data_IF_703063178192
#
_entry.id   IF_703063178192
#
_cell.length_a   1.000
_cell.length_b   1.000
_cell.length_c   1.000
_cell.angle_alpha   90.00
_cell.angle_beta   90.00
_cell.angle_gamma   90.00
#
_symmetry.space_group_name_H-M   'P 1'
#
loop_
_entity.id
_entity.type
_entity.pdbx_description
1 polymer ?
#
# COMPACT_ATOMS: atom_id res chain seq x y z
N UNK A 1 -8.25 -22.70 -26.56
CA UNK A 1 -6.43 -22.02 -27.36
C UNK A 1 -7.37 -20.42 -27.12
N UNK A 2 -7.17 -19.67 -26.50
CA UNK A 2 -7.92 -18.11 -26.67
C UNK A 2 -6.40 -17.50 -27.05
N UNK A 3 -5.99 -17.17 -28.71
CA UNK A 3 -4.55 -16.78 -28.87
C UNK A 3 -4.30 -15.55 -28.24
N UNK A 4 -2.76 -15.10 -27.61
CA UNK A 4 -2.68 -14.34 -27.04
C UNK A 4 -2.26 -13.82 -27.65
N UNK A 5 -2.97 -12.65 -28.56
CA UNK A 5 -2.93 -11.33 -29.17
C UNK A 5 -3.48 -10.60 -28.73
N UNK A 6 -3.81 -9.79 -27.19
CA UNK A 6 -4.35 -8.90 -26.80
C UNK A 6 -3.58 -8.06 -25.23
N UNK A 7 -3.41 -7.24 -25.07
CA UNK A 7 -3.10 -6.53 -24.20
C UNK A 7 -1.61 -6.75 -23.84
N UNK A 8 -1.00 -5.95 -24.55
CA UNK A 8 -0.28 -4.43 -23.74
C UNK A 8 -0.85 -3.25 -24.07
N UNK A 9 -1.74 -3.18 -23.61
CA UNK A 9 -2.89 -2.06 -23.17
C UNK A 9 -2.18 -0.63 -22.65
N UNK A 10 -0.88 0.11 -23.76
CA UNK A 10 -0.28 1.04 -23.10
C UNK A 10 -1.97 2.26 -22.77
N UNK A 11 -2.33 1.99 -21.55
CA UNK A 11 -2.94 2.87 -21.10
C UNK A 11 -2.84 4.23 -21.89
N UNK A 12 -3.51 5.17 -22.59
CA UNK A 12 -2.90 6.98 -22.59
C UNK A 12 -3.55 7.66 -21.19
N UNK A 13 -2.98 8.80 -20.78
CA UNK A 13 -3.30 9.08 -19.50
C UNK A 13 -4.64 10.23 -20.21
N UNK A 14 -5.91 9.59 -19.75
CA UNK A 14 -6.71 10.77 -19.89
C UNK A 14 -7.38 11.80 -18.62
N UNK A 15 -7.93 12.47 -18.92
CA UNK A 15 -8.28 13.80 -18.45
C UNK A 15 -9.02 13.30 -17.26
N UNK A 16 -9.13 13.73 -16.05
CA UNK A 16 -9.55 14.22 -14.46
C UNK A 16 -9.17 12.70 -13.82
N UNK A 17 -8.49 11.80 -14.89
CA UNK A 17 -8.09 10.25 -14.49
C UNK A 17 -6.96 10.73 -13.03
N UNK A 18 -7.28 9.65 -11.94
CA UNK A 18 -6.59 9.31 -10.79
C UNK A 18 -5.06 8.71 -11.40
N UNK A 19 -4.26 9.40 -11.17
CA UNK A 19 -2.67 8.40 -11.50
C UNK A 19 -1.50 8.76 -10.13
N UNK A 20 -0.72 7.74 -10.24
CA UNK A 20 0.36 7.90 -9.33
C UNK A 20 1.24 8.22 -9.46
N UNK A 21 1.75 9.75 -8.88
CA UNK A 21 2.72 10.37 -9.04
C UNK A 21 4.01 10.22 -8.12
N UNK A 22 5.28 10.17 -8.54
CA UNK A 22 6.23 9.44 -8.20
C UNK A 22 7.87 10.43 -8.62
N UNK A 23 8.25 11.26 -7.71
CA UNK A 23 9.10 11.98 -8.51
C UNK A 23 10.52 10.73 -8.46
N UNK A 24 11.23 11.16 -10.07
CA UNK A 24 12.58 10.00 -9.91
C UNK A 24 13.36 10.15 -8.43
N UNK A 25 13.76 9.54 -7.95
CA UNK A 25 14.58 8.95 -6.83
C UNK A 25 14.02 10.19 -5.68
N UNK A 26 12.74 10.51 -5.94
CA UNK A 26 11.84 10.58 -4.19
C UNK A 26 11.66 9.66 -3.75
N UNK A 27 11.42 9.54 -2.39
CA UNK A 27 10.74 9.21 -1.28
C UNK A 27 9.32 8.84 -1.43
N UNK A 28 8.55 10.03 -1.89
CA UNK A 28 7.52 10.27 -1.81
C UNK A 28 6.95 9.78 -3.20
N UNK A 29 5.80 8.72 -3.07
CA UNK A 29 4.68 8.21 -3.88
C UNK A 29 3.71 9.05 -3.52
N UNK A 30 2.20 9.71 -4.40
CA UNK A 30 1.40 10.23 -4.47
C UNK A 30 0.03 9.69 -5.51
N UNK A 31 -0.76 9.40 -5.08
CA UNK A 31 -2.12 9.18 -5.65
C UNK A 31 -2.53 10.96 -6.13
N UNK A 32 -3.08 11.28 -7.39
CA UNK A 32 -3.31 12.49 -7.87
C UNK A 32 -4.50 12.65 -8.92
N UNK A 33 -5.08 13.81 -8.31
CA UNK A 33 -6.36 13.59 -9.90
C UNK A 33 -5.52 14.56 -10.52
N UNK A 34 -5.24 14.03 -12.04
CA UNK A 34 -4.55 14.59 -12.95
C UNK A 34 -5.48 16.04 -13.66
N UNK A 35 -5.62 16.93 -13.18
CA UNK A 35 -6.60 18.34 -13.61
C UNK A 35 -6.18 19.05 -14.75
N UNK A 36 -5.77 19.39 -15.57
CA UNK A 36 -5.33 20.61 -16.43
C UNK A 36 -5.29 21.53 -15.85
N UNK A 37 -4.69 22.63 -15.38
CA UNK A 37 -4.33 23.96 -14.79
C UNK A 37 -4.77 23.63 -13.30
N UNK A 38 -4.63 22.68 -12.65
CA UNK A 38 -4.27 22.25 -11.00
C UNK A 38 -2.64 21.74 -11.34
N UNK A 39 -1.96 22.81 -10.65
CA UNK A 39 -0.63 21.95 -9.98
C UNK A 39 -0.74 21.11 -8.93
N UNK A 40 0.43 19.56 -9.89
CA UNK A 40 0.48 18.56 -8.92
C UNK A 40 2.14 18.98 -8.26
N UNK A 41 1.94 19.03 -6.73
CA UNK A 41 3.10 19.05 -5.81
C UNK A 41 3.29 17.88 -5.17
N UNK A 42 4.83 17.60 -5.30
CA UNK A 42 5.22 16.20 -4.92
C UNK A 42 6.72 16.55 -4.48
N UNK A 43 7.14 15.92 -3.24
CA UNK A 43 8.27 16.87 -3.01
C UNK A 43 8.91 18.24 -2.74
N UNK A 44 9.23 19.02 -3.55
CA UNK A 44 10.11 20.16 -4.00
C UNK A 44 9.60 20.12 -4.90
N UNK A 45 9.15 19.34 -5.88
CA UNK A 45 8.84 19.63 -7.35
C UNK A 45 7.69 19.92 -7.75
N UNK A 46 7.20 21.26 -8.66
CA UNK A 46 5.37 21.40 -8.65
C UNK A 46 5.23 21.68 -9.67
N UNK A 47 4.47 20.57 -10.62
CA UNK A 47 4.27 21.00 -12.08
C UNK A 47 2.41 20.84 -12.45
N UNK A 48 2.52 21.33 -13.87
CA UNK A 48 1.05 20.97 -14.35
C UNK A 48 0.87 19.95 -15.68
N UNK A 49 -0.21 18.89 -14.87
CA UNK A 49 -0.50 18.06 -15.67
C UNK A 49 -1.03 18.46 -17.24
N UNK A 50 -1.11 19.10 -17.78
CA UNK A 50 -1.58 19.60 -18.99
C UNK A 50 -1.04 18.65 -20.17
N UNK A 51 0.35 18.81 -20.08
CA UNK A 51 1.27 18.01 -21.18
C UNK A 51 1.09 16.62 -21.41
N UNK A 52 1.06 16.05 -19.87
CA UNK A 52 1.23 14.48 -19.38
C UNK A 52 -0.58 14.38 -19.78
N UNK A 53 -1.15 14.92 -20.45
CA UNK A 53 -2.91 13.83 -20.88
C UNK A 53 -2.58 13.79 -22.41
N UNK A 54 -3.05 12.68 -22.78
CA UNK A 54 -2.99 11.68 -24.15
C UNK A 54 -1.53 11.11 -24.40
N UNK A 55 -0.63 11.26 -23.37
CA UNK A 55 0.57 10.66 -23.33
C UNK A 55 0.61 9.16 -22.67
N UNK A 56 1.39 8.65 -22.92
CA UNK A 56 1.37 7.26 -22.46
C UNK A 56 1.91 7.64 -20.69
N UNK A 57 1.39 6.50 -19.91
CA UNK A 57 1.91 6.16 -18.11
C UNK A 57 3.74 6.20 -18.66
N UNK A 58 4.42 6.76 -17.72
CA UNK A 58 6.16 6.33 -18.14
C UNK A 58 6.88 7.98 -17.23
N UNK A 59 7.59 8.34 -17.82
CA UNK A 59 8.59 9.23 -17.25
C UNK A 59 8.77 10.58 -17.88
N UNK A 60 8.04 11.30 -17.35
CA UNK A 60 8.57 13.08 -17.51
C UNK A 60 9.69 13.78 -16.89
N UNK A 61 9.95 14.70 -17.98
CA UNK A 61 10.96 15.89 -17.50
C UNK A 61 10.13 17.27 -17.17
N UNK A 62 10.25 17.48 -16.01
CA UNK A 62 9.34 18.84 -15.55
C UNK A 62 10.22 19.87 -15.94
N UNK A 63 10.16 21.07 -16.91
CA UNK A 63 10.89 22.14 -17.31
C UNK A 63 9.98 23.70 -17.19
N UNK A 64 10.57 24.60 -16.94
CA UNK A 64 9.76 26.08 -17.29
C UNK A 64 9.47 25.90 -16.38
N UNK A 65 10.01 25.88 -14.81
CA UNK A 65 9.45 25.82 -13.59
C UNK A 65 8.51 25.18 -13.23
N UNK A 66 7.74 24.16 -14.00
CA UNK A 66 6.55 23.20 -13.86
C UNK A 66 5.64 23.19 -14.69
N UNK A 67 5.93 24.27 -15.52
CA UNK A 67 4.78 24.29 -16.95
C UNK A 67 4.40 23.91 -17.99
N UNK A 68 5.76 23.03 -18.12
CA UNK A 68 6.23 22.08 -19.50
C UNK A 68 6.71 20.70 -18.77
N UNK A 69 5.79 19.60 -19.31
CA UNK A 69 6.37 18.51 -18.75
C UNK A 69 6.35 17.65 -20.59
N UNK A 70 7.69 17.27 -20.73
CA UNK A 70 8.30 16.86 -21.67
C UNK A 70 8.22 15.30 -21.40
N UNK A 71 7.86 14.00 -22.25
CA UNK A 71 7.80 12.58 -22.23
C UNK A 71 9.18 12.41 -22.52
N UNK A 72 9.28 11.20 -22.07
CA UNK A 72 10.79 10.86 -21.79
C UNK A 72 10.42 9.56 -22.74
N UNK A 73 11.39 9.42 -23.86
CA UNK A 73 11.13 7.93 -23.92
C UNK A 73 12.42 7.43 -23.67
N UNK A 74 12.72 5.78 -23.31
CA UNK A 74 13.49 5.34 -22.73
C UNK A 74 14.27 4.94 -23.72
N UNK A 75 15.38 5.54 -23.89
CA UNK A 75 16.35 5.59 -25.24
C UNK A 75 17.27 4.48 -24.25
N UNK A 76 17.38 3.65 -24.57
CA UNK A 76 17.82 2.46 -24.13
C UNK A 76 19.24 2.30 -23.76
N UNK A 77 20.24 3.17 -23.90
CA UNK A 77 21.21 3.23 -23.40
C UNK A 77 21.89 3.89 -21.73
N UNK A 78 22.14 2.66 -20.66
CA UNK A 78 22.33 2.85 -19.73
C UNK A 78 23.96 4.05 -19.47
N UNK A 79 23.57 4.77 -18.35
CA UNK A 79 24.84 5.57 -18.70
C UNK A 79 25.72 4.66 -18.00
N UNK A 80 26.88 4.28 -18.81
CA UNK A 80 28.36 3.95 -18.41
C UNK A 80 29.28 5.00 -18.59
N UNK A 81 29.81 5.31 -17.20
CA UNK A 81 30.40 5.96 -16.40
C UNK A 81 32.13 4.69 -16.14
N UNK A 82 32.55 4.96 -17.21
CA UNK A 82 34.02 3.96 -17.12
C UNK A 82 34.91 4.67 -16.02
N UNK A 83 34.67 5.02 -15.05
CA UNK A 83 36.33 5.69 -14.30
C UNK A 83 37.12 4.64 -14.27
N UNK A 84 38.42 5.34 -14.43
CA UNK A 84 38.84 4.28 -14.86
C UNK A 84 40.06 4.00 -13.20
N UNK A 85 40.75 2.67 -13.03
CA UNK A 85 41.22 2.33 -11.72
C UNK A 85 42.27 3.06 -11.66
N UNK A 86 42.28 4.08 -11.31
CA UNK A 86 43.28 4.91 -10.09
C UNK A 86 43.00 4.12 -8.94
N UNK A 87 44.26 3.73 -8.68
CA UNK A 87 44.37 2.76 -6.98
C UNK A 87 44.63 4.72 -6.11
N UNK A 88 43.38 4.22 -4.91
CA UNK A 88 42.94 5.55 -4.40
C UNK A 88 42.75 4.92 -3.07
N UNK A 89 44.35 5.28 -2.06
CA UNK A 89 44.43 4.72 -1.02
C UNK A 89 43.38 5.27 0.31
N UNK A 90 43.11 4.48 0.77
CA UNK A 90 41.97 4.68 2.40
C UNK A 90 42.12 6.45 2.70
N UNK A 91 40.67 6.51 3.00
CA UNK A 91 40.13 7.58 3.83
C UNK A 91 40.46 8.23 4.76
N UNK A 92 41.76 8.54 4.48
CA UNK A 92 42.41 9.60 5.65
C UNK A 92 42.23 10.57 5.82
N UNK A 93 41.38 11.06 7.12
CA UNK A 93 40.27 12.19 7.82
C UNK A 93 40.69 12.96 6.88
N UNK A 94 39.48 14.22 6.66
CA UNK A 94 39.84 15.67 6.13
C UNK A 94 39.30 16.63 7.05
N UNK A 95 40.36 17.34 7.37
CA UNK A 95 39.59 18.88 8.46
C UNK A 95 38.45 19.32 7.67
N UNK A 96 37.77 20.55 8.41
CA UNK A 96 36.28 21.02 8.33
C UNK A 96 36.79 21.98 6.98
N UNK A 97 37.37 21.55 5.90
CA UNK A 97 37.13 22.60 4.65
C UNK A 97 36.09 22.33 3.68
N UNK A 98 35.57 23.43 3.39
CA UNK A 98 34.17 23.44 2.91
C UNK A 98 34.30 22.30 1.17
N UNK A 99 34.03 21.58 1.15
CA UNK A 99 34.35 20.07 0.27
C UNK A 99 33.69 20.34 -0.93
N UNK A 100 32.63 22.07 -1.49
CA UNK A 100 31.86 21.76 -2.26
C UNK A 100 32.05 23.75 -2.75
N UNK A 101 32.32 24.15 -3.90
CA UNK A 101 32.33 25.35 -4.32
C UNK A 101 31.37 26.06 -4.49
N UNK A 102 30.76 25.14 -5.35
CA UNK A 102 29.18 25.70 -5.58
C UNK A 102 27.92 25.89 -4.19
N UNK A 103 27.92 26.95 -4.22
CA UNK A 103 26.98 27.43 -3.26
C UNK A 103 25.47 27.27 -3.70
N UNK A 104 24.01 27.28 -2.41
CA UNK A 104 23.00 26.49 -3.02
C UNK A 104 22.52 27.51 -3.41
N UNK A 105 22.96 29.21 -3.72
CA UNK A 105 21.85 30.14 -4.47
C UNK A 105 22.56 29.78 -5.59
N UNK A 106 23.98 29.71 -5.94
CA UNK A 106 24.39 29.31 -7.54
C UNK A 106 23.65 28.34 -7.91
N UNK A 107 23.33 27.08 -7.44
CA UNK A 107 22.51 26.13 -7.57
C UNK A 107 21.48 26.18 -8.23
N UNK A 108 20.50 27.52 -7.67
CA UNK A 108 19.60 28.06 -8.10
C UNK A 108 19.07 28.65 -9.32
N UNK A 109 20.53 29.54 -9.36
CA UNK A 109 20.03 30.42 -10.22
C UNK A 109 21.04 28.79 -11.43
N UNK A 110 21.52 28.12 -11.49
CA UNK A 110 21.86 27.20 -12.60
C UNK A 110 20.77 27.01 -12.98
N UNK A 111 20.25 26.24 -12.40
CA UNK A 111 18.66 25.30 -12.37
C UNK A 111 17.40 26.45 -13.44
N UNK A 112 17.59 27.63 -13.45
CA UNK A 112 16.86 28.29 -13.46
C UNK A 112 17.38 28.38 -15.15
N UNK A 113 18.60 28.71 -15.21
CA UNK A 113 19.13 29.42 -16.12
C UNK A 113 18.74 27.83 -17.34
N UNK A 114 17.87 26.81 -17.21
CA UNK A 114 17.76 25.58 -17.73
C UNK A 114 18.80 24.90 -17.42
N UNK A 115 20.01 24.42 -17.01
CA UNK A 115 21.36 23.63 -17.64
C UNK A 115 20.02 21.80 -17.02
N UNK A 116 21.01 21.47 -17.90
CA UNK A 116 20.25 19.52 -17.92
C UNK A 116 20.98 19.09 -15.83
N UNK A 117 20.09 18.42 -15.64
CA UNK A 117 20.62 17.79 -14.73
C UNK A 117 22.01 17.05 -15.09
N UNK A 118 22.23 16.52 -16.21
CA UNK A 118 24.06 15.89 -15.99
C UNK A 118 24.98 16.64 -15.97
N UNK A 119 24.79 17.91 -16.39
CA UNK A 119 25.65 18.93 -16.65
C UNK A 119 25.84 19.83 -15.37
N UNK A 120 24.99 20.15 -14.71
CA UNK A 120 24.95 20.33 -13.05
C UNK A 120 25.86 19.85 -12.20
N UNK A 121 24.95 17.95 -12.21
CA UNK A 121 25.83 17.02 -11.47
C UNK A 121 27.36 17.11 -12.13
N UNK A 122 27.95 17.13 -13.60
CA UNK A 122 29.37 17.41 -14.27
C UNK A 122 30.50 18.47 -13.13
N UNK A 123 29.44 19.65 -13.24
CA UNK A 123 29.61 20.99 -12.72
C UNK A 123 30.17 20.40 -10.90
N UNK A 124 29.06 20.11 -10.12
CA UNK A 124 29.15 19.64 -8.78
C UNK A 124 30.34 18.86 -8.91
N UNK A 125 30.89 17.79 -9.72
CA UNK A 125 31.74 16.99 -9.86
C UNK A 125 32.82 17.43 -9.40
N UNK A 126 33.31 18.88 -10.65
CA UNK A 126 34.55 19.47 -10.79
C UNK A 126 34.38 20.13 -9.82
N UNK A 127 33.63 20.84 -8.86
CA UNK A 127 33.87 21.86 -7.83
C UNK A 127 33.86 21.11 -6.47
N UNK A 128 34.24 19.59 -6.69
CA UNK A 128 34.63 19.04 -5.26
C UNK A 128 35.72 18.49 -5.10
N UNK A 129 36.52 19.36 -4.13
CA UNK A 129 38.11 18.96 -4.21
C UNK A 129 38.59 17.45 -3.55
N UNK A 130 37.53 16.38 -2.92
CA UNK A 130 38.19 15.38 -2.48
C UNK A 130 37.31 14.05 -3.49
N UNK A 131 36.82 14.38 -4.79
CA UNK A 131 36.23 13.72 -5.75
C UNK A 131 36.65 12.96 -6.42
N UNK A 132 38.32 12.99 -6.52
CA UNK A 132 39.32 12.33 -7.36
C UNK A 132 39.79 11.29 -6.85
N UNK A 133 40.20 11.75 -5.10
CA UNK A 133 41.02 11.21 -4.42
C UNK A 133 40.23 9.91 -3.58
N UNK A 134 38.79 9.98 -4.36
CA UNK A 134 37.40 8.49 -3.67
C UNK A 134 37.84 7.51 -4.24
N UNK A 135 37.24 6.32 -3.46
CA UNK A 135 37.10 5.04 -4.63
C UNK A 135 35.93 4.85 -5.66
N UNK A 136 36.30 4.11 -6.68
CA UNK A 136 35.35 4.02 -7.45
C UNK A 136 33.41 3.98 -7.38
N UNK A 137 33.61 3.22 -6.14
CA UNK A 137 32.06 3.05 -5.41
C UNK A 137 31.74 4.20 -4.66
N UNK A 138 32.66 5.20 -4.02
CA UNK A 138 32.26 6.49 -3.04
C UNK A 138 32.11 7.66 -4.55
N UNK A 139 32.55 7.54 -5.70
CA UNK A 139 32.44 8.30 -6.36
C UNK A 139 30.83 8.28 -7.46
N UNK A 140 30.70 7.32 -7.92
CA UNK A 140 29.42 6.44 -7.99
C UNK A 140 28.17 6.70 -7.21
N UNK A 141 28.37 6.16 -6.20
CA UNK A 141 27.26 6.90 -4.55
C UNK A 141 27.35 8.27 -4.83
N UNK A 142 27.89 8.79 -4.68
CA UNK A 142 27.97 10.44 -5.09
C UNK A 142 27.46 11.10 -6.17
N UNK A 143 27.57 10.49 -6.93
CA UNK A 143 27.50 11.00 -8.22
C UNK A 143 25.03 10.56 -8.33
N UNK A 144 25.02 9.32 -8.07
CA UNK A 144 23.98 8.92 -8.00
C UNK A 144 22.87 9.52 -7.23
N UNK A 145 23.67 10.27 -5.65
CA UNK A 145 23.13 11.25 -4.80
C UNK A 145 22.96 12.27 -5.49
N UNK A 146 23.49 13.11 -6.23
CA UNK A 146 23.54 13.90 -6.56
C UNK A 146 22.17 14.12 -8.61
N UNK A 147 22.47 13.21 -9.06
CA UNK A 147 21.46 13.26 -9.53
C UNK A 147 20.25 12.51 -9.07
N UNK A 148 19.91 12.01 -8.27
CA UNK A 148 18.46 11.92 -7.47
C UNK A 148 18.13 12.90 -6.66
N UNK A 149 19.00 13.72 -6.24
CA UNK A 149 18.43 14.83 -5.67
C UNK A 149 18.24 16.20 -6.73
N UNK A 150 18.82 16.51 -7.58
CA UNK A 150 18.93 17.23 -8.68
C UNK A 150 17.94 17.13 -10.40
N UNK A 151 17.74 16.02 -9.86
CA UNK A 151 16.37 15.09 -11.35
C UNK A 151 15.09 16.14 -11.36
N UNK A 152 14.79 16.65 -12.00
CA UNK A 152 13.58 17.72 -12.47
C UNK A 152 12.52 16.28 -13.14
N UNK A 153 12.61 15.29 -12.51
CA UNK A 153 11.95 14.08 -13.57
C UNK A 153 10.78 13.45 -12.46
N UNK A 154 9.53 13.44 -12.73
CA UNK A 154 8.62 12.71 -12.50
C UNK A 154 8.10 11.34 -13.22
N UNK A 155 7.24 10.32 -12.44
CA UNK A 155 7.14 9.73 -13.01
C UNK A 155 5.63 9.24 -12.95
N UNK A 156 5.05 9.33 -13.77
CA UNK A 156 3.01 9.44 -13.57
C UNK A 156 2.82 7.28 -14.23
N UNK A 157 2.19 7.06 -13.18
CA UNK A 157 1.98 5.50 -13.28
C UNK A 157 0.39 5.41 -13.04
N UNK A 158 -0.22 4.40 -13.86
CA UNK A 158 -1.49 4.02 -13.41
C UNK A 158 -1.79 3.56 -12.60
N UNK A 159 -2.73 3.62 -11.82
CA UNK A 159 -2.97 2.94 -10.56
C UNK A 159 -3.29 1.76 -10.42
N UNK A 160 -2.44 0.84 -9.74
CA UNK A 160 -2.94 -0.41 -9.03
C UNK A 160 -2.71 -0.94 -7.87
N UNK A 161 -3.54 -2.03 -7.32
CA UNK A 161 -3.53 -2.29 -5.96
C UNK A 161 -2.26 -2.43 -4.84
N UNK A 162 -1.14 -2.41 -5.33
CA UNK A 162 0.22 -2.13 -5.41
C UNK A 162 0.84 -1.37 -5.24
N UNK A 163 0.79 0.05 -6.15
CA UNK A 163 1.05 1.00 -5.85
C UNK A 163 0.15 1.82 -4.82
N UNK A 164 -0.89 1.84 -4.94
CA UNK A 164 -1.89 1.97 -4.10
C UNK A 164 -1.41 1.72 -2.39
N UNK A 165 -1.32 0.61 -2.16
CA UNK A 165 -0.68 0.14 -1.08
C UNK A 165 0.53 0.85 -0.33
N UNK A 166 1.21 0.84 -1.42
CA UNK A 166 3.00 1.88 -1.41
C UNK A 166 2.22 2.83 -1.00
N UNK A 167 1.74 3.74 -1.63
CA UNK A 167 1.44 4.98 -1.54
C UNK A 167 0.67 5.35 -0.57
N UNK A 168 -0.27 4.42 0.20
CA UNK A 168 -1.07 4.85 1.66
C UNK A 168 -0.25 4.12 2.71
N UNK A 169 0.95 3.13 2.28
CA UNK A 169 1.65 3.08 3.46
C UNK A 169 2.91 3.83 3.85
N UNK A 170 3.59 4.55 2.74
CA UNK A 170 4.66 5.18 2.96
C UNK A 170 4.30 6.78 3.53
N UNK A 171 2.79 7.42 3.21
CA UNK A 171 1.93 8.62 3.56
C UNK A 171 1.88 8.40 5.17
N UNK A 172 1.11 7.01 5.55
CA UNK A 172 0.63 7.16 7.06
C UNK A 172 0.30 5.60 7.64
N UNK A 173 1.91 5.05 7.93
CA UNK A 173 1.79 3.52 7.90
C UNK A 173 0.96 3.37 9.14
N UNK A 174 0.91 4.22 10.15
CA UNK A 174 0.12 4.02 11.06
C UNK A 174 -1.40 3.68 11.46
N UNK A 175 -1.86 4.51 10.28
CA UNK A 175 -3.27 4.52 9.53
C UNK A 175 -3.35 3.41 9.16
N UNK A 176 -2.72 2.72 8.36
CA UNK A 176 -2.94 1.32 7.96
C UNK A 176 -2.76 0.62 8.73
N UNK A 177 -2.55 0.80 9.93
CA UNK A 177 -2.33 -0.54 11.06
C UNK A 177 -0.79 -1.26 10.64
N UNK A 178 -0.41 -0.70 10.09
CA UNK A 178 1.17 -1.34 9.57
C UNK A 178 0.93 -2.26 8.67
N UNK A 179 0.16 -2.09 7.82
CA UNK A 179 -0.42 -2.94 6.82
C UNK A 179 -0.20 -2.88 5.92
N UNK A 180 0.98 -4.06 5.29
CA UNK A 180 2.11 -4.17 4.68
C UNK A 180 1.43 -4.61 2.90
N UNK A 181 2.01 -4.35 1.70
CA UNK A 181 1.55 -4.74 0.44
C UNK A 181 2.16 -6.13 0.44
N UNK A 182 3.13 -7.06 1.34
CA UNK A 182 3.11 -8.53 1.26
C UNK A 182 1.84 -9.07 2.22
N UNK A 183 1.40 -8.53 3.31
CA UNK A 183 0.38 -9.10 4.35
C UNK A 183 -1.02 -8.99 3.41
N UNK A 184 -1.31 -7.71 2.66
CA UNK A 184 -2.32 -7.65 2.10
C UNK A 184 -2.27 -8.55 0.92
N UNK A 185 -1.23 -9.10 0.09
CA UNK A 185 -1.09 -9.83 -0.78
C UNK A 185 -1.36 -11.54 -0.16
N UNK A 186 -1.11 -11.83 0.79
CA UNK A 186 -0.97 -12.93 1.64
C UNK A 186 -2.51 -13.11 1.72
N UNK A 187 -3.02 -12.02 2.42
CA UNK A 187 -4.78 -11.63 3.01
C UNK A 187 -5.76 -11.99 1.61
N UNK A 188 -5.50 -11.37 0.19
CA UNK A 188 -5.98 -11.40 -0.94
C UNK A 188 -5.63 -12.80 -1.14
N UNK A 189 -4.97 -13.35 -1.06
CA UNK A 189 -4.45 -15.23 -1.58
C UNK A 189 -5.44 -15.86 -0.99
N UNK A 190 -5.04 -16.02 0.80
CA UNK A 190 -5.73 -17.12 1.60
C UNK A 190 -7.22 -16.63 1.69
N UNK A 191 -7.86 -15.13 1.19
CA UNK A 191 -9.29 -15.23 0.86
C UNK A 191 -10.27 -15.94 -0.46
N UNK A 192 -9.24 -16.06 -1.48
CA UNK A 192 -9.69 -16.62 -2.46
C UNK A 192 -10.51 -16.22 -3.01
N UNK A 193 -10.33 -14.85 -3.08
CA UNK A 193 -11.45 -13.39 -4.13
C UNK A 193 -10.88 -13.75 -5.58
N UNK A 194 -12.10 -13.69 -6.54
CA UNK A 194 -11.83 -13.79 -7.88
C UNK A 194 -12.80 -13.07 -8.74
N UNK A 195 -12.99 -13.01 -9.75
CA UNK A 195 -13.88 -11.84 -10.59
C UNK A 195 -15.30 -12.82 -10.95
N UNK A 196 -15.30 -13.30 -10.72
CA UNK A 196 -16.83 -14.38 -10.65
C UNK A 196 -17.78 -14.34 -9.30
N UNK A 197 -18.52 -14.92 -9.44
CA UNK A 197 -19.28 -14.94 -8.10
C UNK A 197 -18.81 -15.67 -6.72
N UNK A 198 -18.40 -14.36 -6.20
CA UNK A 198 -17.66 -14.63 -5.09
C UNK A 198 -18.61 -13.61 -4.02
N UNK A 199 -19.14 -13.67 -2.79
CA UNK A 199 -19.59 -12.83 -1.79
C UNK A 199 -18.47 -12.60 -0.98
N UNK A 200 -17.61 -11.24 -1.05
CA UNK A 200 -16.64 -11.56 0.03
C UNK A 200 -17.49 -10.58 1.31
N UNK A 201 -17.84 -10.29 2.66
CA UNK A 201 -17.95 -9.62 3.75
C UNK A 201 -15.99 -9.27 3.85
N UNK A 202 -16.19 -7.86 3.65
CA UNK A 202 -15.28 -7.02 4.70
C UNK A 202 -15.28 -6.49 5.61
N UNK A 203 -14.48 -6.33 6.14
CA UNK A 203 -14.21 -5.55 7.42
C UNK A 203 -13.21 -4.58 7.88
N UNK A 204 -13.09 -3.24 7.14
CA UNK A 204 -12.12 -2.65 7.65
C UNK A 204 -11.97 -1.45 8.55
N UNK A 205 -11.38 -1.41 10.02
CA UNK A 205 -11.43 -0.57 10.62
C UNK A 205 -9.78 0.69 10.60
N UNK A 206 -9.30 0.14 9.77
CA UNK A 206 -7.97 1.02 9.53
C UNK A 206 -7.92 2.04 8.93
N UNK A 207 -9.06 2.46 8.32
CA UNK A 207 -9.27 3.51 7.41
C UNK A 207 -9.83 4.41 8.59
N UNK A 208 -10.49 4.15 9.48
CA UNK A 208 -11.84 4.96 9.77
C UNK A 208 -10.96 6.23 10.98
N UNK A 209 -10.03 6.35 11.72
CA UNK A 209 -9.82 6.85 12.81
C UNK A 209 -9.29 8.70 12.30
N UNK A 210 -9.73 8.94 11.57
CA UNK A 210 -10.03 10.44 11.16
C UNK A 210 -11.42 10.42 9.82
N UNK A 211 -11.82 9.36 9.55
CA UNK A 211 -12.80 9.73 8.63
C UNK A 211 -14.29 10.19 9.86
N UNK A 212 -14.31 9.44 10.99
CA UNK A 212 -15.45 10.08 12.12
C UNK A 212 -14.92 11.55 12.27
N UNK A 213 -13.86 12.21 12.61
CA UNK A 213 -13.59 13.82 13.05
C UNK A 213 -14.52 14.41 11.53
N UNK A 214 -13.78 13.91 10.32
CA UNK A 214 -14.45 14.64 9.08
C UNK A 214 -15.43 14.31 8.77
N UNK A 215 -16.13 13.38 9.02
CA UNK A 215 -17.99 13.15 8.75
C UNK A 215 -18.36 13.91 10.01
N UNK A 216 -18.01 13.94 11.14
CA UNK A 216 -18.86 14.92 11.89
C UNK A 216 -18.75 16.33 11.33
N UNK A 217 -17.21 16.91 10.96
CA UNK A 217 -17.19 17.95 10.93
C UNK A 217 -17.75 18.33 9.38
N UNK A 218 -18.08 17.24 8.63
CA UNK A 218 -18.83 17.23 7.42
C UNK A 218 -20.27 17.87 7.59
N UNK A 219 -21.03 16.94 8.49
CA UNK A 219 -21.88 16.96 9.25
C UNK A 219 -22.37 18.75 9.69
N UNK A 220 -21.39 18.93 10.51
CA UNK A 220 -21.50 20.30 10.91
C UNK A 220 -21.72 21.38 10.06
N UNK A 221 -20.73 21.20 8.53
CA UNK A 221 -20.84 21.97 7.88
C UNK A 221 -22.11 21.96 6.60
N UNK A 222 -22.68 20.75 6.06
CA UNK A 222 -23.68 21.00 5.39
C UNK A 222 -24.89 21.43 5.49
N UNK A 223 -25.28 21.98 7.37
CA UNK A 223 -26.10 22.73 7.44
C UNK A 223 -25.95 24.59 6.71
N UNK A 224 -25.23 24.61 5.78
CA UNK A 224 -24.67 26.14 5.39
C UNK A 224 -25.67 26.35 4.12
N UNK A 225 -25.97 27.26 4.50
CA UNK A 225 -27.27 27.62 3.35
C UNK A 225 -27.69 27.65 1.80
N UNK A 226 -28.65 27.21 1.16
CA UNK A 226 -28.93 27.18 -0.33
C UNK A 226 -27.98 27.74 -1.34
N UNK A 227 -26.53 27.49 -2.05
CA UNK A 227 -26.87 28.33 -3.01
C UNK A 227 -27.88 28.62 -4.00
N UNK A 228 -28.36 29.80 -4.18
CA UNK A 228 -29.56 30.11 -5.06
C UNK A 228 -28.80 30.40 -6.71
N UNK A 229 -28.46 29.13 -7.00
CA UNK A 229 -29.06 28.89 -8.62
C UNK A 229 -29.93 27.78 -9.61
N UNK A 230 -30.69 28.43 -9.81
CA UNK A 230 -32.09 27.82 -10.08
C UNK A 230 -32.44 26.99 -11.06
N UNK A 231 -30.98 26.71 -11.63
CA UNK A 231 -30.32 25.97 -12.67
C UNK A 231 -29.88 24.90 -12.71
N UNK A 232 -30.50 23.18 -12.55
CA UNK A 232 -30.30 22.18 -12.59
C UNK A 232 -30.54 21.33 -10.38
N UNK A 233 -30.91 22.12 -10.14
CA UNK A 233 -31.44 21.73 -9.05
C UNK A 233 -32.11 20.70 -8.51
N UNK A 234 -33.15 20.47 -9.22
CA UNK A 234 -33.80 19.42 -9.25
C UNK A 234 -32.86 17.99 -9.20
N UNK A 235 -32.47 18.01 -10.65
CA UNK A 235 -31.42 16.87 -11.06
C UNK A 235 -30.66 16.51 -10.04
N UNK A 236 -29.77 17.74 -9.09
CA UNK A 236 -28.96 16.95 -8.18
C UNK A 236 -29.77 16.45 -7.08
N UNK A 237 -31.18 16.77 -6.57
CA UNK A 237 -31.76 16.33 -5.55
C UNK A 237 -31.76 15.06 -6.13
N UNK A 238 -32.58 14.72 -7.53
CA UNK A 238 -33.11 13.60 -8.18
C UNK A 238 -31.63 12.33 -8.07
N UNK A 239 -30.68 13.01 -8.27
CA UNK A 239 -29.50 12.68 -8.26
C UNK A 239 -28.91 11.79 -6.82
N UNK A 240 -28.79 12.86 -5.57
CA UNK A 240 -28.79 12.72 -4.25
C UNK A 240 -30.11 11.17 -3.66
N UNK A 241 -30.82 11.54 -4.61
CA UNK A 241 -32.47 10.68 -3.79
C UNK A 241 -31.67 9.27 -4.29
N UNK A 242 -31.71 8.78 -5.89
CA UNK A 242 -31.00 7.55 -6.41
C UNK A 242 -29.96 7.34 -5.83
N UNK A 243 -28.74 8.06 -5.11
CA UNK A 243 -27.85 7.36 -4.44
C UNK A 243 -27.96 6.79 -3.34
N UNK A 244 -28.93 7.41 -2.73
CA UNK A 244 -29.46 6.89 -1.47
C UNK A 244 -29.85 5.54 -1.63
N UNK A 245 -31.25 5.99 -2.39
CA UNK A 245 -31.91 4.67 -2.92
C UNK A 245 -31.09 3.34 -2.80
N UNK A 246 -30.18 3.42 -4.02
CA UNK A 246 -29.04 2.44 -4.48
C UNK A 246 -27.97 2.11 -3.09
N UNK A 247 -27.74 3.07 -2.53
CA UNK A 247 -27.38 2.38 -1.07
C UNK A 247 -27.94 1.50 0.13
N UNK A 248 -29.47 2.28 -0.19
CA UNK A 248 -30.16 1.63 1.08
C UNK A 248 -30.43 -0.26 0.78
N UNK A 249 -30.50 -0.33 -0.78
CA UNK A 249 -30.83 -1.60 -1.89
C UNK A 249 -29.45 -2.28 -1.26
N UNK A 250 -28.15 -2.19 -1.43
CA UNK A 250 -27.39 -2.26 -0.86
C UNK A 250 -26.93 -3.15 0.08
N UNK A 251 -26.85 -1.92 0.77
CA UNK A 251 -26.86 -2.33 2.82
C UNK A 251 -28.29 -3.34 2.80
N UNK A 252 -29.32 -3.64 2.57
CA UNK A 252 -30.04 -4.22 2.54
C UNK A 252 -30.19 -5.53 2.44
N UNK A 253 -29.45 -5.17 0.81
CA UNK A 253 -29.19 -6.76 0.16
C UNK A 253 -27.59 -7.43 0.66
N UNK A 254 -26.86 -6.87 1.66
CA UNK A 254 -25.49 -7.37 2.50
C UNK A 254 -25.96 -7.86 3.65
N UNK A 255 -26.85 -7.17 4.58
CA UNK A 255 -27.71 -7.81 5.55
C UNK A 255 -28.43 -8.91 5.74
N UNK A 256 -29.50 -9.11 4.25
CA UNK A 256 -30.00 -10.46 3.96
C UNK A 256 -29.08 -12.24 3.70
N UNK A 257 -27.40 -11.43 3.15
CA UNK A 257 -26.62 -12.34 2.69
C UNK A 257 -26.01 -12.67 4.22
N UNK A 258 -25.85 -11.87 5.44
CA UNK A 258 -24.80 -12.36 6.69
C UNK A 258 -25.99 -12.86 7.66
N UNK A 259 -27.39 -12.94 7.27
CA UNK A 259 -28.27 -13.18 8.41
C UNK A 259 -28.53 -14.97 7.47
N UNK A 260 -28.41 -15.97 8.41
CA UNK A 260 -28.11 -17.24 8.47
C UNK A 260 -29.95 -17.91 7.68
N UNK A 261 -29.98 -18.19 6.25
CA UNK A 261 -31.13 -19.03 6.00
C UNK A 261 -31.42 -20.04 6.29
N UNK A 262 -32.49 -20.89 6.61
CA UNK A 262 -33.02 -21.73 7.11
C UNK A 262 -32.46 -23.52 6.57
N UNK A 263 -32.46 -23.22 5.62
CA UNK A 263 -31.74 -23.99 4.47
C UNK A 263 -30.62 -24.52 3.42
N UNK A 264 -29.36 -23.63 3.35
CA UNK A 264 -28.21 -23.17 3.32
C UNK A 264 -27.06 -22.87 4.15
N UNK A 265 -25.95 -23.32 4.27
CA UNK A 265 -24.78 -22.91 4.71
C UNK A 265 -25.04 -21.54 3.64
N UNK A 266 -25.05 -20.14 3.92
CA UNK A 266 -23.93 -19.22 3.70
C UNK A 266 -24.89 -18.73 2.37
N UNK A 267 -24.53 -17.17 2.23
CA UNK A 267 -24.57 -16.66 1.24
C UNK A 267 -23.07 -15.96 0.77
N UNK A 268 -22.20 -15.96 1.75
CA UNK A 268 -21.02 -15.24 1.90
C UNK A 268 -19.74 -16.71 1.79
N UNK A 269 -18.70 -16.51 0.60
CA UNK A 269 -17.43 -16.72 0.22
C UNK A 269 -16.37 -16.90 1.15
N UNK A 270 -16.47 -15.60 1.42
CA UNK A 270 -14.98 -15.29 2.52
C UNK A 270 -15.53 -14.05 3.06
N UNK A 271 -14.80 -14.35 4.56
CA UNK A 271 -14.53 -13.56 5.49
C UNK A 271 -13.30 -12.60 5.26
N UNK A 272 -12.96 -11.64 5.12
CA UNK A 272 -11.90 -10.84 5.43
C UNK A 272 -11.84 -9.45 6.30
N UNK A 273 -10.97 -9.72 7.38
CA UNK A 273 -11.22 -8.57 8.63
C UNK A 273 -9.96 -7.57 8.65
N UNK A 274 -10.10 -6.59 8.64
CA UNK A 274 -8.40 -5.74 9.21
C UNK A 274 -9.06 -5.23 10.49
N UNK A 275 -8.71 -5.23 11.52
CA UNK A 275 -8.66 -4.80 13.10
C UNK A 275 -7.75 -4.47 13.74
N UNK A 276 -8.26 -3.04 14.23
CA UNK A 276 -6.62 -2.92 15.02
C UNK A 276 -7.33 -2.46 16.62
N UNK A 277 -8.23 -2.15 17.00
CA UNK A 277 -8.78 -2.33 18.58
C UNK A 277 -10.03 -2.52 18.88
N UNK A 278 -10.57 -3.21 17.71
CA UNK A 278 -12.21 -4.23 17.70
C UNK A 278 -11.62 -5.52 17.95
N UNK A 279 -12.26 -5.79 18.66
CA UNK A 279 -12.27 -7.57 19.08
C UNK A 279 -12.37 -8.06 17.87
N UNK A 280 -11.81 -9.22 16.59
CA UNK A 280 -12.58 -9.90 15.34
C UNK A 280 -13.52 -10.89 15.99
N UNK A 281 -13.53 -11.18 17.55
CA UNK A 281 -14.64 -12.57 18.02
C UNK A 281 -15.65 -11.85 17.50
N UNK A 282 -16.45 -10.43 18.08
CA UNK A 282 -17.71 -9.70 18.31
C UNK A 282 -17.82 -9.64 16.55
N UNK A 283 -17.08 -9.31 15.68
CA UNK A 283 -18.30 -9.46 14.48
C UNK A 283 -17.97 -10.83 14.01
N UNK A 284 -16.97 -11.67 14.10
CA UNK A 284 -17.31 -13.27 13.67
C UNK A 284 -18.46 -13.55 14.33
N UNK A 285 -19.19 -14.00 15.93
CA UNK A 285 -20.11 -13.84 16.14
C UNK A 285 -21.60 -13.80 15.19
N UNK A 286 -21.78 -12.39 14.73
CA UNK A 286 -22.80 -12.35 13.86
C UNK A 286 -22.61 -12.74 12.31
N UNK A 287 -21.63 -12.54 11.92
CA UNK A 287 -21.40 -13.30 10.27
C UNK A 287 -20.68 -14.67 9.93
N UNK A 288 -20.38 -15.27 11.17
CA UNK A 288 -20.08 -16.42 10.97
C UNK A 288 -20.87 -17.38 10.29
N UNK A 289 -22.33 -17.17 10.49
CA UNK A 289 -23.09 -18.05 10.29
C UNK A 289 -23.63 -17.97 8.84
N UNK A 290 -23.75 -16.61 8.03
CA UNK A 290 -23.65 -16.30 7.09
C UNK A 290 -22.54 -16.58 5.95
N UNK A 291 -21.23 -17.08 6.76
CA UNK A 291 -20.53 -18.01 5.60
C UNK A 291 -20.82 -19.29 4.92
N UNK A 292 -20.42 -19.64 4.34
CA UNK A 292 -20.80 -20.70 3.61
C UNK A 292 -19.56 -22.45 4.06
N UNK A 293 -20.03 -23.88 3.95
CA UNK A 293 -18.93 -24.15 4.39
C UNK A 293 -18.13 -24.46 3.33
N UNK A 294 -16.20 -24.17 3.09
CA UNK A 294 -15.81 -24.24 2.82
C UNK A 294 -14.90 -22.91 2.49
N UNK A 295 -15.99 -22.28 3.44
CA UNK A 295 -15.49 -20.77 3.36
C UNK A 295 -14.32 -20.06 3.82
N UNK A 296 -13.41 -19.39 3.42
CA UNK A 296 -12.62 -18.69 4.21
C UNK A 296 -12.36 -17.86 4.89
N UNK A 297 -12.06 -17.90 6.15
CA UNK A 297 -12.06 -16.69 6.81
C UNK A 297 -10.16 -16.03 7.20
N UNK A 298 -10.29 -14.48 6.98
CA UNK A 298 -8.92 -14.55 6.82
C UNK A 298 -9.05 -12.95 8.05
N UNK A 299 -8.28 -12.42 8.84
CA UNK A 299 -8.49 -11.71 9.51
C UNK A 299 -6.88 -11.17 9.86
N UNK A 300 -6.69 -9.86 9.85
CA UNK A 300 -5.31 -8.96 10.12
C UNK A 300 -5.69 -8.44 11.56
N UNK A 301 -4.52 -8.27 11.85
CA UNK A 301 -4.59 -6.92 12.67
C UNK A 301 -2.83 -6.85 13.34
N UNK A 302 -2.51 -5.92 13.55
CA UNK A 302 -1.08 -5.16 14.10
C UNK A 302 -0.45 -5.96 14.74
N UNK A 303 -1.00 -6.64 16.12
CA UNK A 303 -1.65 -6.61 17.53
C UNK A 303 -2.19 -7.87 17.82
N UNK A 304 -1.44 -9.37 18.27
CA UNK A 304 -1.41 -11.12 17.94
C UNK A 304 -2.65 -10.98 18.85
N UNK A 305 -2.79 -10.53 20.04
CA UNK A 305 -3.92 -10.50 20.94
C UNK A 305 -5.27 -10.98 20.38
N UNK A 306 -5.61 -9.65 19.58
CA UNK A 306 -6.92 -9.82 19.33
C UNK A 306 -7.06 -11.51 18.14
N UNK A 307 -5.86 -11.68 17.80
CA UNK A 307 -6.03 -12.96 16.37
C UNK A 307 -6.19 -13.59 17.53
N UNK A 308 -5.58 -14.29 18.47
CA UNK A 308 -5.31 -15.31 19.84
C UNK A 308 -6.85 -15.92 20.15
N UNK A 309 -7.26 -14.25 20.35
CA UNK A 309 -8.77 -14.54 20.85
C UNK A 309 -9.85 -14.81 19.80
N UNK A 310 -9.51 -14.56 18.55
CA UNK A 310 -10.35 -15.43 17.40
C UNK A 310 -9.88 -16.68 17.35
N UNK A 311 -8.48 -17.18 17.07
CA UNK A 311 -8.04 -18.23 17.28
C UNK A 311 -8.69 -19.25 17.89
N UNK A 312 -8.77 -18.47 19.47
CA UNK A 312 -9.28 -19.32 20.69
C UNK A 312 -10.83 -19.60 20.44
N UNK A 313 -11.38 -18.86 19.86
CA UNK A 313 -13.03 -18.81 19.47
C UNK A 313 -13.55 -19.80 18.48
N UNK A 314 -12.59 -19.74 17.35
CA UNK A 314 -12.75 -20.62 16.31
C UNK A 314 -12.74 -22.34 16.68
N UNK A 315 -11.09 -22.21 17.66
CA UNK A 315 -11.31 -23.53 17.94
C UNK A 315 -12.51 -24.32 18.73
N UNK A 316 -13.00 -23.20 19.98
CA UNK A 316 -14.24 -23.34 20.69
C UNK A 316 -15.84 -23.75 20.09
N UNK A 317 -15.48 -23.38 18.88
CA UNK A 317 -17.10 -23.34 17.88
C UNK A 317 -17.01 -24.83 17.36
N UNK A 318 -15.63 -24.88 17.08
CA UNK A 318 -15.11 -26.53 16.39
C UNK A 318 -15.65 -27.10 14.93
N UNK A 319 -16.28 -25.52 14.28
CA UNK A 319 -16.46 -26.05 12.87
C UNK A 319 -15.61 -24.60 12.16
N UNK A 320 -14.22 -24.70 12.32
CA UNK A 320 -13.48 -24.60 11.81
C UNK A 320 -12.04 -25.51 11.78
N UNK A 321 -11.75 -25.76 10.44
CA UNK A 321 -10.35 -26.10 10.35
C UNK A 321 -9.36 -25.23 9.61
N UNK A 322 -8.49 -25.79 9.76
CA UNK A 322 -6.83 -25.02 9.61
C UNK A 322 -6.20 -23.82 9.61
N UNK A 323 -6.86 -23.77 11.56
CA UNK A 323 -6.91 -22.55 12.03
C UNK A 323 -5.30 -22.22 12.11
N UNK A 324 -4.42 -20.93 11.25
CA UNK A 324 -3.35 -21.06 11.00
C UNK A 324 -2.85 -19.18 11.37
N UNK A 325 -2.09 -18.98 12.50
CA UNK A 325 -1.59 -17.47 12.67
C UNK A 325 -0.16 -17.53 12.37
N UNK A 326 -0.65 -16.64 11.15
CA UNK A 326 1.04 -15.87 10.73
C UNK A 326 1.58 -14.89 10.76
N UNK A 327 3.02 -14.78 10.84
CA UNK A 327 3.62 -13.28 10.43
C UNK A 327 4.43 -13.56 9.12
N UNK A 328 4.24 -12.55 8.29
CA UNK A 328 5.47 -12.46 7.53
C UNK A 328 6.53 -11.39 7.55
N UNK A 329 7.60 -11.71 6.91
CA UNK A 329 8.91 -10.86 7.46
C UNK A 329 8.95 -10.30 5.60
N UNK A 330 9.29 -9.60 5.66
CA UNK A 330 9.47 -8.70 4.39
C UNK A 330 10.92 -7.45 4.34
N UNK A 331 11.73 -8.02 3.43
CA UNK A 331 13.14 -6.99 3.78
C UNK A 331 13.13 -6.58 2.04
N UNK A 332 13.60 -5.51 1.70
CA UNK A 332 14.22 -4.93 0.68
C UNK A 332 15.09 -4.91 0.41
N UNK A 333 16.12 -5.31 -0.79
CA UNK A 333 17.43 -5.71 -1.21
C UNK A 333 17.90 -4.80 -1.87
N UNK A 334 19.14 -4.28 -2.06
CA UNK A 334 19.88 -3.30 -2.57
C UNK A 334 20.12 -4.33 -3.81
N UNK A 335 20.14 -4.18 -4.79
CA UNK A 335 20.80 -5.22 -6.10
C UNK A 335 21.63 -3.99 -6.54
N UNK A 336 23.12 -3.84 -6.56
CA UNK A 336 23.84 -3.24 -7.54
C UNK A 336 25.50 -4.02 -7.42
N UNK A 337 25.97 -4.22 -8.38
CA UNK A 337 26.94 -4.95 -8.61
C UNK A 337 28.20 -4.08 -7.84
N UNK A 338 28.86 -5.70 -6.67
CA UNK A 338 29.78 -5.45 -5.51
C UNK A 338 29.13 -4.98 -4.40
N UNK A 339 27.49 -4.41 -3.99
CA UNK A 339 27.54 -3.83 -3.32
C UNK A 339 25.45 -4.58 -2.67
N UNK A 340 25.55 -5.55 -3.00
CA UNK A 340 24.13 -6.53 -2.88
C UNK A 340 24.36 -6.52 -2.11
N UNK A 341 23.39 -6.04 -0.89
CA UNK A 341 23.27 -6.15 0.41
C UNK A 341 21.54 -6.12 0.88
N UNK A 342 21.08 -6.44 2.34
CA UNK A 342 19.65 -6.14 2.79
C UNK A 342 19.71 -4.59 3.00
N UNK A 343 18.29 -3.71 3.01
CA UNK A 343 18.14 -2.32 3.17
C UNK A 343 18.41 -2.63 4.99
N UNK A 344 19.28 -1.72 5.89
CA UNK A 344 19.75 -2.40 6.95
C UNK A 344 18.48 -1.52 8.36
N UNK A 345 18.13 -0.33 7.74
CA UNK A 345 16.98 0.32 8.30
C UNK A 345 15.58 0.22 7.69
N UNK A 346 14.96 -0.69 7.92
CA UNK A 346 13.52 -1.13 7.13
C UNK A 346 12.71 -1.61 8.61
N UNK A 347 11.63 -1.22 8.87
CA UNK A 347 11.02 -2.62 9.57
C UNK A 347 10.33 -3.70 9.13
N UNK A 348 10.99 -4.64 9.44
CA UNK A 348 11.22 -5.93 8.71
C UNK A 348 9.45 -6.74 9.03
N UNK A 349 8.36 -6.26 10.02
CA UNK A 349 7.44 -7.11 10.26
C UNK A 349 6.51 -5.78 10.11
N UNK A 350 5.45 -6.22 9.55
CA UNK A 350 3.96 -5.60 9.48
C UNK A 350 2.72 -6.31 9.90
N UNK A 351 2.95 -6.54 11.25
CA UNK A 351 1.55 -7.29 11.69
C UNK A 351 1.47 -9.10 11.52
N UNK A 352 0.20 -9.54 11.66
CA UNK A 352 -0.66 -10.78 11.88
C UNK A 352 -1.40 -11.13 11.31
N UNK A 353 -1.84 -12.31 10.60
CA UNK A 353 -2.78 -12.97 9.78
C UNK A 353 -2.81 -13.93 10.60
N UNK A 354 -4.35 -14.44 10.97
CA UNK A 354 -5.37 -15.44 11.32
C UNK A 354 -5.54 -15.90 9.73
N UNK A 355 -5.82 -16.87 9.59
CA UNK A 355 -6.29 -18.00 8.43
C UNK A 355 -7.12 -19.45 9.36
N UNK A 356 -8.51 -19.73 8.23
CA UNK A 356 -8.99 -20.72 8.61
C UNK A 356 -9.74 -20.97 7.73
N UNK A 357 -10.43 -22.43 8.06
CA UNK A 357 -11.22 -22.78 6.82
C UNK A 357 -12.89 -23.08 7.53
N UNK A 358 -14.17 -22.65 7.28
CA UNK A 358 -15.15 -22.80 8.18
C UNK A 358 -15.80 -24.39 6.99
N UNK A 359 -15.87 -25.30 8.39
CA UNK A 359 -16.59 -27.21 8.19
C UNK A 359 -17.73 -26.52 9.02
N UNK A 360 -18.45 -27.96 8.53
CA UNK A 360 -19.65 -28.32 9.34
C UNK A 360 -19.52 -28.68 10.31
N UNK A 361 -20.20 -28.54 11.44
CA UNK A 361 -20.15 -28.68 12.83
C UNK A 361 -19.85 -30.64 12.78
N UNK A 362 -18.83 -31.20 13.44
CA UNK A 362 -18.92 -32.22 13.65
C UNK A 362 -20.36 -32.71 14.78
N UNK A 363 -20.80 -33.88 14.23
CA UNK A 363 -21.91 -34.69 15.06
C UNK A 363 -21.70 -34.44 16.46
N UNK A 364 -22.98 -34.28 17.55
CA UNK A 364 -23.15 -34.51 18.58
C UNK A 364 -22.20 -35.42 19.27
N UNK A 365 -21.87 -36.51 18.65
CA UNK A 365 -21.36 -37.65 19.31
C UNK A 365 -20.07 -37.55 19.36
N UNK A 366 -19.49 -36.79 18.38
CA UNK A 366 -18.03 -37.28 17.99
C UNK A 366 -17.66 -35.21 18.93
N UNK A 367 -18.84 -34.57 19.21
CA UNK A 367 -18.37 -33.44 20.22
C UNK A 367 -18.26 -34.16 21.38
N UNK A 368 -19.31 -34.44 21.98
CA UNK A 368 -18.94 -35.16 23.28
C UNK A 368 -18.17 -35.82 23.59
N UNK A 369 -17.19 -36.92 22.30
CA UNK A 369 -16.12 -37.82 22.56
C UNK A 369 -14.96 -36.78 22.50
N UNK A 370 -14.96 -35.45 21.82
CA UNK A 370 -13.76 -34.79 21.79
C UNK A 370 -13.59 -33.85 23.15
N UNK A 371 -15.02 -33.72 23.90
CA UNK A 371 -14.83 -32.96 25.00
C UNK A 371 -14.23 -33.65 26.08
N UNK A 372 -14.78 -35.14 26.02
CA UNK A 372 -14.36 -36.61 26.66
C UNK A 372 -12.67 -36.48 27.12
N UNK A 373 -12.61 -36.65 25.98
CA UNK A 373 -10.82 -36.86 25.71
C UNK A 373 -10.12 -35.88 25.85
N UNK A 374 -10.46 -34.27 26.10
CA UNK A 374 -9.90 -33.08 26.29
C UNK A 374 -9.75 -33.40 27.92
N UNK A 375 -10.98 -33.71 28.33
CA UNK A 375 -11.11 -33.62 30.06
C UNK A 375 -9.83 -35.09 30.58
N UNK A 376 -9.84 -35.85 29.50
CA UNK A 376 -9.03 -37.30 30.15
C UNK A 376 -7.35 -36.49 29.75
N UNK A 377 -7.35 -35.71 28.81
CA UNK A 377 -5.63 -35.40 28.55
C UNK A 377 -5.39 -34.39 29.83
N UNK A 378 -6.34 -33.42 30.34
CA UNK A 378 -5.90 -32.50 31.27
C UNK A 378 -6.37 -32.83 32.59
N UNK A 379 -6.61 -34.34 33.05
CA UNK A 379 -6.44 -34.96 34.35
C UNK A 379 -5.23 -35.89 34.26
N UNK A 380 -4.63 -36.12 33.25
CA UNK A 380 -3.63 -36.65 33.00
C UNK A 380 -1.72 -36.34 32.98
N UNK A 381 -2.47 -34.50 32.36
CA UNK A 381 -1.39 -33.53 33.13
C UNK A 381 -1.49 -32.94 34.13
N UNK A 382 -2.43 -33.40 35.00
CA UNK A 382 -2.26 -32.79 36.74
C UNK A 382 -2.01 -33.87 37.37
N UNK A 383 -2.09 -35.20 37.13
CA UNK A 383 -1.54 -36.14 37.83
C UNK A 383 0.11 -36.28 37.43
N UNK A 384 0.78 -36.44 36.00
CA UNK A 384 1.90 -36.41 36.30
C UNK A 384 2.96 -34.83 36.96
N UNK A 385 1.97 -34.15 37.39
CA UNK A 385 2.85 -32.94 37.97
C UNK A 385 3.15 -33.25 39.29
N UNK A 386 1.56 -33.67 40.02
CA UNK A 386 1.65 -34.05 41.33
C UNK A 386 2.22 -35.35 41.44
N UNK A 387 2.78 -36.28 40.50
CA UNK A 387 3.67 -37.41 40.74
C UNK A 387 5.00 -37.16 40.29
N UNK A 388 5.38 -35.99 40.18
CA UNK A 388 6.61 -35.59 40.12
C UNK A 388 7.02 -34.06 40.89
N UNK A 389 6.25 -34.01 42.24
CA UNK A 389 6.89 -33.18 43.30
C UNK A 389 7.01 -34.72 44.44
#
# INVERSE_FOLDING_TARGET
MRTRKEHANCSKINKSVFAIVRKVGGEHIRLCRLISGQRVLIERLSFNPKDAIGHFYGIFEVSNGGDVLCPIEFASKPFKTEFSNGNSAGDRGHGNESTQQLTSNQIMTLKEDGITTNELVSKLVSGNCHFQSRTKFSKEKYMRKKVQKHSDRVVILQPNIRLLADCYYRKDPERLGHLRIDQLGLMLQLSGLHSGKCNAFVFDQLNNGRDEEKTNNLKNTEEREPDNREDGAEERREQQIQKRMEREERERRAMEMIKPTAEHSGQIDSICMATRTVDPVDILKQVFAGLRLSGTIVIYSPVKEHLLNAWKWLRLVGSAVDIQLSQQFFRFQQVISDRTHPIMQQLISGGYVLYAIKVLPPESDQTQQRMLNKELLTKHSRIEQETST
#
